data_IF_536628212478
#
_entry.id   IF_536628212478
#
_cell.length_a   1.000
_cell.length_b   1.000
_cell.length_c   1.000
_cell.angle_alpha   90.00
_cell.angle_beta   90.00
_cell.angle_gamma   90.00
#
_symmetry.space_group_name_H-M   'P 1'
#
loop_
_entity.id
_entity.type
_entity.pdbx_description
1 polymer ?
#
# COMPACT_ATOMS: atom_id res chain seq x y z
N UNK A 1 11.51 17.14 -6.60
CA UNK A 1 10.28 16.38 -6.37
C UNK A 1 10.78 14.56 -6.52
N UNK A 2 10.42 14.41 -5.76
CA UNK A 2 10.58 12.65 -5.42
C UNK A 2 9.98 12.12 -6.51
N UNK A 3 10.72 10.92 -6.65
CA UNK A 3 10.86 10.26 -8.31
C UNK A 3 10.28 8.84 -8.02
N UNK A 4 9.08 8.27 -8.01
CA UNK A 4 9.25 6.97 -7.40
C UNK A 4 8.99 6.02 -9.13
N UNK A 5 10.05 5.24 -8.95
CA UNK A 5 10.53 4.16 -10.39
C UNK A 5 10.29 3.06 -10.17
N UNK A 6 9.00 2.71 -9.10
CA UNK A 6 8.92 1.22 -8.98
C UNK A 6 7.73 1.25 -7.71
N UNK A 7 6.82 0.25 -7.54
CA UNK A 7 6.41 -0.05 -5.90
C UNK A 7 6.02 -1.47 -6.09
N UNK A 8 6.91 -2.30 -5.09
CA UNK A 8 6.21 -3.80 -4.79
C UNK A 8 5.51 -4.01 -3.48
N UNK A 9 4.45 -4.51 -3.87
CA UNK A 9 3.35 -4.77 -2.88
C UNK A 9 3.68 -5.94 -1.56
N UNK A 10 4.56 -6.76 -2.62
CA UNK A 10 5.45 -7.94 -1.46
C UNK A 10 4.26 -9.20 -1.35
N UNK A 11 3.44 -8.86 -2.64
CA UNK A 11 2.16 -9.74 -2.78
C UNK A 11 2.14 -11.08 -3.30
N UNK A 12 3.53 -11.87 -3.17
CA UNK A 12 3.75 -13.17 -3.74
C UNK A 12 3.09 -14.20 -2.64
N UNK A 13 2.61 -15.16 -3.00
CA UNK A 13 2.04 -16.30 -2.40
C UNK A 13 2.45 -16.69 -0.92
N UNK A 14 4.45 -16.47 -1.48
CA UNK A 14 5.32 -17.34 -0.35
C UNK A 14 5.48 -15.98 0.34
N UNK A 15 5.38 -14.75 0.17
CA UNK A 15 5.82 -13.73 0.60
C UNK A 15 5.31 -13.48 1.88
N UNK A 16 5.81 -12.57 2.73
CA UNK A 16 5.72 -12.36 4.12
C UNK A 16 4.61 -11.72 4.51
N UNK A 17 4.01 -11.49 3.60
CA UNK A 17 2.16 -10.41 3.60
C UNK A 17 1.31 -11.30 3.86
N UNK A 18 1.21 -12.32 2.54
CA UNK A 18 0.35 -12.92 2.41
C UNK A 18 0.65 -14.60 3.99
N UNK A 19 1.76 -14.74 3.87
CA UNK A 19 1.84 -15.84 5.12
C UNK A 19 1.20 -14.90 6.74
N UNK A 20 1.82 -13.66 6.73
CA UNK A 20 1.32 -13.28 7.99
C UNK A 20 -0.41 -12.75 8.21
N UNK A 21 -0.76 -12.42 7.25
CA UNK A 21 -1.78 -12.38 7.20
C UNK A 21 -2.67 -13.78 6.75
N UNK A 22 -2.43 -15.01 6.39
CA UNK A 22 -2.80 -16.30 6.30
C UNK A 22 -4.11 -16.24 5.05
N UNK A 23 -3.66 -15.64 4.04
CA UNK A 23 -3.91 -15.45 2.87
C UNK A 23 -3.00 -16.43 1.72
N UNK A 24 -1.87 -16.52 1.90
CA UNK A 24 -0.93 -17.73 1.15
C UNK A 24 -1.57 -18.81 0.18
N UNK A 25 -3.17 -19.11 1.00
CA UNK A 25 -3.44 -20.36 0.25
C UNK A 25 -4.47 -19.65 -0.90
N UNK A 26 -5.14 -18.64 -1.36
CA UNK A 26 -6.03 -18.01 -2.14
C UNK A 26 -4.91 -18.09 -3.76
N UNK A 27 -5.62 -18.22 -4.66
CA UNK A 27 -4.93 -18.70 -5.98
C UNK A 27 -5.06 -17.48 -6.87
N UNK A 28 -4.96 -16.16 -6.30
CA UNK A 28 -4.90 -14.65 -6.73
C UNK A 28 -3.02 -14.71 -6.60
N UNK A 29 -2.46 -13.38 -7.67
CA UNK A 29 -1.33 -13.32 -7.75
C UNK A 29 -1.17 -11.99 -7.05
N UNK A 30 -2.55 -10.80 -6.96
CA UNK A 30 -2.53 -9.78 -5.90
C UNK A 30 -2.24 -10.43 -4.52
N UNK A 31 -2.02 -8.60 -4.00
CA UNK A 31 -1.61 -8.62 -2.90
C UNK A 31 -2.90 -8.77 -2.01
N UNK A 32 -3.52 -9.96 -1.25
CA UNK A 32 -4.70 -9.97 -0.23
C UNK A 32 -4.01 -9.92 1.00
N UNK A 33 -4.84 -8.99 2.03
CA UNK A 33 -4.48 -8.44 3.06
C UNK A 33 -5.75 -8.36 3.83
N UNK A 34 -5.75 -9.14 5.21
CA UNK A 34 -6.69 -8.40 6.41
C UNK A 34 -6.76 -7.68 7.19
N UNK A 35 -8.07 -6.53 7.20
CA UNK A 35 -8.02 -5.36 8.00
C UNK A 35 -7.20 -5.18 9.55
N UNK A 36 -7.01 -4.80 10.06
CA UNK A 36 -6.21 -4.15 11.24
C UNK A 36 -4.98 -4.97 11.59
N UNK A 37 -4.28 -5.56 10.73
CA UNK A 37 -3.24 -6.23 10.98
C UNK A 37 -2.13 -5.54 9.66
N UNK A 38 -1.06 -4.92 10.58
CA UNK A 38 -0.04 -4.09 9.10
C UNK A 38 0.55 -5.18 8.21
N UNK A 39 0.86 -4.05 7.46
CA UNK A 39 1.72 -4.73 5.26
C UNK A 39 2.69 -4.23 5.46
N UNK A 40 3.64 -4.75 4.89
CA UNK A 40 4.81 -4.15 3.95
C UNK A 40 4.66 -3.92 3.14
N UNK A 41 5.03 -2.42 2.30
CA UNK A 41 5.14 -2.14 0.55
C UNK A 41 6.14 -1.44 0.26
N UNK A 42 6.78 -1.94 -0.55
CA UNK A 42 8.06 -1.56 -0.86
C UNK A 42 8.02 -0.15 -2.10
N UNK A 43 8.55 1.05 -1.88
CA UNK A 43 8.78 2.19 -2.93
C UNK A 43 10.28 2.01 -3.09
N UNK A 44 10.12 1.94 -4.68
CA UNK A 44 11.66 2.59 -5.55
C UNK A 44 11.87 4.01 -5.11
N UNK A 45 13.01 4.58 -5.25
CA UNK A 45 12.62 6.30 -5.53
C UNK A 45 14.36 6.17 -5.96
N UNK A 46 14.48 7.33 -7.28
CA UNK A 46 15.48 7.62 -8.13
C UNK A 46 16.27 8.44 -7.38
N UNK A 47 16.15 8.91 -5.89
CA UNK A 47 17.06 9.29 -5.13
C UNK A 47 16.83 8.92 -3.60
N UNK A 48 17.66 9.17 -2.90
CA UNK A 48 17.18 9.09 -1.22
C UNK A 48 15.95 9.83 -0.84
N UNK A 49 15.11 9.39 -0.25
CA UNK A 49 13.98 10.11 0.76
C UNK A 49 14.93 11.03 1.59
N UNK A 50 14.15 11.85 1.99
CA UNK A 50 14.89 12.75 3.19
C UNK A 50 13.05 13.79 3.77
N UNK A 51 12.99 13.00 5.25
CA UNK A 51 11.96 13.41 5.95
C UNK A 51 11.82 14.68 5.67
N UNK A 52 12.60 15.99 6.01
CA UNK A 52 12.73 17.26 5.81
C UNK A 52 12.05 18.22 4.85
N UNK A 53 12.52 17.35 3.25
CA UNK A 53 12.07 18.27 2.28
C UNK A 53 10.89 16.94 1.54
N UNK A 54 10.65 15.76 1.76
CA UNK A 54 9.82 15.36 1.24
C UNK A 54 8.76 14.64 1.97
N UNK A 55 7.46 14.33 1.39
CA UNK A 55 5.98 14.08 2.14
C UNK A 55 5.85 13.10 0.90
N UNK A 56 5.12 11.50 1.73
CA UNK A 56 5.06 10.31 0.89
C UNK A 56 3.40 10.00 1.48
N UNK A 57 2.41 9.87 0.73
CA UNK A 57 1.00 9.83 1.08
C UNK A 57 0.63 8.39 0.31
N UNK A 58 0.12 7.01 1.37
CA UNK A 58 -0.52 5.92 0.41
C UNK A 58 -2.39 6.35 0.23
N UNK A 59 -2.52 6.39 -1.29
CA UNK A 59 -3.86 6.72 -1.22
C UNK A 59 -4.73 5.05 -1.36
N UNK A 60 -6.05 4.62 -0.75
CA UNK A 60 -6.39 3.57 -1.11
C UNK A 60 -7.74 3.90 -1.40
N UNK A 61 -8.14 3.68 -2.76
CA UNK A 61 -9.06 3.84 -3.33
C UNK A 61 -10.09 2.94 -3.61
N UNK A 62 -11.78 2.34 -3.22
CA UNK A 62 -12.37 1.65 -3.84
C UNK A 62 -13.48 1.92 -4.56
N UNK A 63 -13.85 1.45 -6.10
CA UNK A 63 -14.90 1.88 -6.87
C UNK A 63 -14.71 2.95 -7.43
N UNK A 64 -15.04 3.11 -8.86
CA UNK A 64 -15.25 4.11 -9.72
C UNK A 64 -16.59 5.19 -9.45
N UNK A 65 -16.03 6.21 -8.85
CA UNK A 65 -16.75 7.45 -8.91
C UNK A 65 -16.77 8.66 -7.53
N UNK A 66 -16.85 9.89 -8.19
CA UNK A 66 -16.72 10.94 -6.97
C UNK A 66 -18.15 10.98 -6.69
N UNK A 67 -18.37 11.18 -5.56
CA UNK A 67 -18.99 10.90 -4.36
C UNK A 67 -18.95 12.85 -3.56
N UNK A 68 -19.47 13.63 -3.86
CA UNK A 68 -19.22 14.65 -3.05
C UNK A 68 -19.40 14.29 -1.69
N UNK A 69 -18.84 14.34 -0.32
CA UNK A 69 -19.01 14.52 0.98
C UNK A 69 -18.95 13.29 2.19
N UNK A 70 -18.32 12.53 1.65
CA UNK A 70 -18.65 11.13 2.44
C UNK A 70 -16.12 10.73 2.36
N UNK A 71 -16.17 11.35 3.69
CA UNK A 71 -14.66 11.11 3.89
C UNK A 71 -14.11 9.11 3.59
N UNK A 72 -13.68 9.37 3.07
CA UNK A 72 -13.17 7.92 2.64
C UNK A 72 -11.31 7.98 2.51
N UNK A 73 -11.10 9.23 3.53
CA UNK A 73 -9.59 9.06 4.14
C UNK A 73 -9.81 8.55 5.69
N UNK A 74 -8.68 7.93 5.70
CA UNK A 74 -8.57 7.67 7.29
C UNK A 74 -8.48 9.02 8.22
N UNK A 75 -8.89 9.45 9.00
CA UNK A 75 -8.56 10.47 10.09
C UNK A 75 -7.05 10.39 10.21
N UNK A 76 -5.94 11.62 9.75
CA UNK A 76 -4.97 11.65 10.30
C UNK A 76 -5.02 11.48 11.82
N UNK A 77 -3.88 10.66 12.31
CA UNK A 77 -3.72 10.37 13.59
C UNK A 77 -3.83 12.17 14.85
#
# INVERSE_FOLDING_TARGET
MLVVSGVDLMGQRSGANRRAHHTDEFEYDELIVRRGQPFDIRLQLRQPYDPELHRVCLELLVGESRAPGVPRHAPEP
#
